data_IF_161635172435
#
_entry.id   IF_161635172435
#
_cell.length_a   1.000
_cell.length_b   1.000
_cell.length_c   1.000
_cell.angle_alpha   90.00
_cell.angle_beta   90.00
_cell.angle_gamma   90.00
#
_symmetry.space_group_name_H-M   'P 1'
#
loop_
_entity.id
_entity.type
_entity.pdbx_description
1 polymer ?
#
# COMPACT_ATOMS: atom_id res chain seq x y z
N UNK A 1 -6.81 -19.16 22.84
CA UNK A 1 -5.84 -17.57 22.20
C UNK A 1 -5.19 -17.24 22.38
N UNK A 2 -4.27 -16.53 21.73
CA UNK A 2 -3.28 -16.17 21.58
C UNK A 2 -2.82 -14.64 21.41
N UNK A 3 -1.75 -14.11 22.56
CA UNK A 3 -2.17 -12.34 22.62
C UNK A 3 -0.80 -12.08 22.03
N UNK A 4 -1.13 -11.11 21.33
CA UNK A 4 0.31 -9.86 20.79
C UNK A 4 -0.14 -8.77 21.46
N UNK A 5 1.54 -8.13 21.21
CA UNK A 5 1.51 -7.07 21.09
C UNK A 5 2.29 -6.23 20.01
N UNK A 6 1.77 -4.81 19.44
CA UNK A 6 2.09 -3.85 18.75
C UNK A 6 2.16 -2.92 18.96
N UNK A 7 2.99 -1.87 18.86
CA UNK A 7 3.03 -0.49 18.54
C UNK A 7 2.94 0.47 17.90
N UNK A 8 2.14 1.37 18.17
CA UNK A 8 1.14 2.63 17.22
C UNK A 8 1.34 3.45 17.38
N UNK A 9 1.91 4.52 16.59
CA UNK A 9 1.91 5.86 16.65
C UNK A 9 0.64 6.43 16.90
N UNK A 10 0.40 7.71 17.62
CA UNK A 10 -0.49 8.26 18.03
C UNK A 10 -2.06 8.37 16.95
N UNK A 11 -1.20 8.51 15.68
CA UNK A 11 -2.63 8.93 14.53
C UNK A 11 -2.99 7.65 14.01
N UNK A 12 -2.25 6.66 14.58
CA UNK A 12 -2.76 4.81 14.10
C UNK A 12 -3.86 4.42 15.51
N UNK A 13 -3.57 4.93 16.41
CA UNK A 13 -4.10 4.62 17.44
C UNK A 13 -5.75 5.30 17.25
N UNK A 14 -5.56 6.43 16.97
CA UNK A 14 -6.87 7.47 16.42
C UNK A 14 -7.48 6.67 15.48
N UNK A 15 -6.85 6.23 14.52
CA UNK A 15 -7.37 6.14 13.06
C UNK A 15 -8.26 4.76 13.46
N UNK A 16 -7.30 3.54 14.50
CA UNK A 16 -7.61 2.43 14.93
C UNK A 16 -9.50 2.87 16.08
N UNK A 17 -9.90 3.99 16.79
CA UNK A 17 -10.27 4.29 17.49
C UNK A 17 -11.77 4.95 17.14
N UNK A 18 -11.51 5.41 15.98
CA UNK A 18 -12.15 6.11 15.02
C UNK A 18 -13.09 4.73 13.96
N UNK A 19 -12.05 3.94 13.77
CA UNK A 19 -13.01 2.86 12.61
C UNK A 19 -13.73 2.05 13.61
N UNK A 20 -13.44 1.52 14.78
CA UNK A 20 -13.73 1.03 15.86
C UNK A 20 -15.27 1.52 16.24
N UNK A 21 -15.05 2.62 16.32
CA UNK A 21 -16.66 3.27 16.40
C UNK A 21 -17.58 3.51 15.54
N UNK A 22 -16.82 4.02 14.09
CA UNK A 22 -18.22 4.48 12.81
C UNK A 22 -18.58 3.22 12.42
N UNK A 23 -17.72 2.11 12.48
CA UNK A 23 -18.03 0.75 12.29
C UNK A 23 -18.87 -0.57 12.91
N UNK A 24 -18.92 0.06 14.27
CA UNK A 24 -19.65 -0.34 14.78
C UNK A 24 -19.01 -1.89 15.69
N UNK A 25 -17.76 -1.69 15.83
CA UNK A 25 -16.82 -3.01 16.00
C UNK A 25 -16.65 -2.64 17.66
N UNK A 26 -17.15 -4.08 18.54
CA UNK A 26 -17.09 -3.98 19.89
C UNK A 26 -16.03 -3.47 20.63
N UNK A 27 -14.95 -3.76 20.11
CA UNK A 27 -13.65 -3.00 20.49
C UNK A 27 -12.74 -2.73 19.70
N UNK A 28 -10.96 -2.63 20.16
CA UNK A 28 -9.76 -2.40 19.43
C UNK A 28 -9.37 -4.04 18.92
N UNK A 29 -9.94 -5.21 19.49
CA UNK A 29 -9.05 -6.14 18.85
C UNK A 29 -10.04 -7.12 17.87
N UNK A 30 -11.83 -6.65 18.05
CA UNK A 30 -12.11 -7.28 16.68
C UNK A 30 -12.32 -6.26 15.76
N UNK A 31 -11.92 -4.73 15.74
CA UNK A 31 -11.64 -3.67 14.58
C UNK A 31 -10.45 -4.52 14.24
N UNK A 32 -9.21 -5.08 14.88
CA UNK A 32 -7.80 -5.28 14.67
C UNK A 32 -8.00 -6.61 13.45
N UNK A 33 -9.34 -7.71 14.51
CA UNK A 33 -9.47 -8.78 13.63
C UNK A 33 -10.39 -8.86 12.03
N UNK A 34 -11.23 -7.75 12.40
CA UNK A 34 -11.58 -7.49 10.78
C UNK A 34 -10.73 -6.54 9.84
N UNK A 35 -9.80 -6.02 10.07
CA UNK A 35 -8.63 -5.77 9.40
C UNK A 35 -7.63 -6.49 8.99
N UNK A 36 -7.48 -7.44 9.81
CA UNK A 36 -6.59 -8.28 8.83
C UNK A 36 -7.49 -9.34 8.10
N UNK A 37 -8.99 -9.48 8.26
CA UNK A 37 -9.69 -10.11 7.53
C UNK A 37 -9.63 -9.34 6.27
N UNK A 38 -9.81 -8.33 5.79
CA UNK A 38 -9.76 -7.63 4.49
C UNK A 38 -8.43 -7.67 3.91
N UNK A 39 -7.34 -7.29 5.21
CA UNK A 39 -6.11 -7.79 4.25
C UNK A 39 -5.32 -9.16 3.72
N UNK A 40 -6.12 -9.69 4.61
CA UNK A 40 -5.98 -11.59 3.90
C UNK A 40 -6.41 -11.46 3.04
N UNK A 41 -7.44 -10.92 2.25
CA UNK A 41 -8.58 -11.03 1.31
C UNK A 41 -7.71 -10.74 0.05
N UNK A 42 -7.49 -9.42 0.16
CA UNK A 42 -6.74 -8.31 -0.48
C UNK A 42 -4.81 -9.47 -1.47
N UNK A 43 -4.38 -9.94 -0.04
CA UNK A 43 -3.35 -10.47 -0.24
C UNK A 43 -3.80 -11.88 -1.41
N UNK A 44 -4.78 -12.48 -0.83
CA UNK A 44 -4.62 -13.85 -1.62
C UNK A 44 -5.67 -13.45 -3.44
N UNK A 45 -6.30 -12.16 -3.61
CA UNK A 45 -6.30 -12.08 -4.35
C UNK A 45 -4.96 -11.68 -5.46
N UNK A 46 -4.12 -10.92 -4.88
CA UNK A 46 -2.68 -10.59 -5.19
C UNK A 46 -1.78 -11.86 -5.75
N UNK A 47 -2.34 -13.23 -4.68
CA UNK A 47 -1.04 -14.19 -4.82
C UNK A 47 -2.05 -15.24 -5.92
N UNK A 48 -3.17 -14.56 -6.49
CA UNK A 48 -3.70 -15.39 -8.23
C UNK A 48 -3.19 -15.05 -9.33
N UNK A 49 -2.76 -13.41 -8.90
CA UNK A 49 -2.20 -13.25 -10.25
C UNK A 49 -1.11 -13.81 -10.90
N UNK A 50 -1.26 -14.24 -12.25
CA UNK A 50 -0.39 -15.21 -13.47
C UNK A 50 -0.64 -14.34 -14.18
N UNK A 51 0.25 -15.14 -15.35
CA UNK A 51 0.62 -14.11 -16.66
C UNK A 51 1.12 -12.83 -16.93
N UNK A 52 0.55 -12.09 -17.97
CA UNK A 52 0.91 -10.83 -17.99
C UNK A 52 -0.35 -10.08 -17.80
N UNK A 53 0.06 -8.95 -16.66
CA UNK A 53 -1.22 -8.36 -16.30
C UNK A 53 -1.19 -6.63 -16.21
N UNK A 54 -1.89 -5.42 -16.35
CA UNK A 54 -2.12 -4.36 -16.34
C UNK A 54 -2.64 -4.01 -15.18
N UNK A 55 -2.35 -2.98 -14.39
CA UNK A 55 -2.58 -2.16 -13.42
C UNK A 55 -2.43 -0.81 -13.42
N UNK A 56 -2.76 0.07 -12.02
CA UNK A 56 -2.40 1.05 -11.34
C UNK A 56 -1.98 0.47 -9.92
N UNK A 57 -0.77 1.18 -10.08
CA UNK A 57 -0.06 1.71 -9.09
C UNK A 57 -0.28 2.90 -8.15
N UNK A 58 -0.95 3.07 -7.04
CA UNK A 58 -0.73 4.07 -6.62
C UNK A 58 0.36 4.09 -5.10
N UNK A 59 0.62 5.60 -4.79
CA UNK A 59 1.62 5.62 -3.87
C UNK A 59 1.40 6.71 -3.39
N UNK A 60 1.14 7.18 -1.65
CA UNK A 60 1.38 8.59 -0.98
C UNK A 60 2.73 8.65 -0.63
N UNK A 61 3.79 9.40 -0.34
CA UNK A 61 4.68 10.03 0.40
C UNK A 61 5.22 11.14 0.89
N UNK A 62 5.89 10.91 1.62
CA UNK A 62 6.69 12.56 1.94
C UNK A 62 7.24 12.63 0.87
N UNK A 63 7.46 14.12 1.07
CA UNK A 63 8.21 14.67 -0.26
C UNK A 63 10.14 14.33 0.08
N UNK A 64 10.48 14.20 0.95
CA UNK A 64 11.74 13.46 1.46
C UNK A 64 11.77 12.34 1.14
N UNK A 65 11.12 11.59 0.62
CA UNK A 65 11.13 9.87 0.47
C UNK A 65 10.69 9.72 -1.50
N UNK A 66 11.01 11.04 -1.87
CA UNK A 66 11.44 11.11 -3.48
C UNK A 66 12.62 9.99 -4.00
N UNK A 67 13.42 10.63 -3.17
CA UNK A 67 14.64 9.69 -4.09
C UNK A 67 14.52 7.97 -3.57
N UNK A 68 14.43 7.83 -2.75
CA UNK A 68 13.66 6.09 -2.43
C UNK A 68 13.17 6.12 -4.05
N UNK A 69 11.94 6.22 -4.03
CA UNK A 69 10.82 5.91 -4.85
C UNK A 69 11.37 6.23 -6.38
N UNK A 70 12.25 7.36 -6.83
CA UNK A 70 13.01 7.20 -8.12
C UNK A 70 13.76 6.18 -8.09
N UNK A 71 14.84 5.29 -7.12
CA UNK A 71 15.48 4.32 -6.94
C UNK A 71 14.44 3.01 -7.36
N UNK A 72 13.75 2.76 -6.62
CA UNK A 72 12.54 1.50 -6.83
C UNK A 72 12.45 1.56 -8.43
N UNK A 73 11.66 3.04 -9.09
CA UNK A 73 11.07 2.74 -9.94
C UNK A 73 12.08 2.48 -11.18
N UNK A 74 13.31 2.78 -11.43
CA UNK A 74 14.71 2.56 -11.62
C UNK A 74 14.64 1.26 -12.05
N UNK A 75 14.19 0.37 -11.32
CA UNK A 75 14.18 -1.24 -11.10
C UNK A 75 13.52 -1.54 -12.07
N UNK A 76 12.17 -0.87 -11.78
CA UNK A 76 11.27 -1.53 -12.80
C UNK A 76 10.58 -0.75 -13.94
N UNK A 77 11.77 -0.01 -14.58
CA UNK A 77 11.32 0.69 -15.19
C UNK A 77 10.91 -0.13 -16.80
N UNK A 78 10.95 -1.09 -17.20
CA UNK A 78 10.66 -2.33 -18.39
C UNK A 78 8.97 -2.45 -17.96
N UNK A 79 8.42 -2.36 -16.72
CA UNK A 79 6.89 -2.57 -16.74
C UNK A 79 5.70 -1.25 -16.54
N UNK A 80 6.50 -0.42 -16.02
CA UNK A 80 6.09 1.26 -16.39
C UNK A 80 5.95 1.52 -17.57
N UNK A 81 4.62 1.74 -17.85
CA UNK A 81 4.09 2.89 -19.52
C UNK A 81 3.90 4.37 -19.13
N UNK A 82 3.57 4.85 -17.69
CA UNK A 82 3.17 5.94 -17.45
C UNK A 82 3.20 6.21 -16.15
N UNK A 83 3.73 7.18 -15.72
CA UNK A 83 3.84 8.05 -14.27
C UNK A 83 3.34 9.04 -14.31
N UNK A 84 2.47 9.30 -13.20
CA UNK A 84 1.85 10.55 -12.91
C UNK A 84 2.20 11.29 -11.43
N UNK A 85 3.02 12.20 -10.89
CA UNK A 85 3.53 12.73 -10.03
C UNK A 85 3.17 14.69 -9.26
N UNK A 86 2.48 14.20 -8.43
CA UNK A 86 1.69 15.10 -7.64
C UNK A 86 2.36 15.54 -6.15
N UNK A 87 2.23 16.97 -6.11
CA UNK A 87 2.99 17.32 -4.99
C UNK A 87 2.01 18.35 -4.28
N UNK A 88 1.34 17.72 -3.10
CA UNK A 88 0.38 18.51 -2.53
C UNK A 88 1.07 19.21 -1.54
N UNK A 89 0.25 20.90 -1.28
CA UNK A 89 0.71 21.70 -0.12
C UNK A 89 0.94 20.78 1.12
N UNK A 90 0.87 20.41 1.59
CA UNK A 90 0.84 19.47 3.28
C UNK A 90 2.45 18.73 2.77
N UNK A 91 3.42 18.97 2.18
CA UNK A 91 4.42 18.59 1.49
C UNK A 91 4.42 16.74 1.15
N UNK A 92 3.67 16.01 0.93
CA UNK A 92 3.06 14.81 0.63
C UNK A 92 2.53 15.22 -1.14
N UNK A 93 3.66 13.87 -1.84
CA UNK A 93 3.33 13.64 -2.80
C UNK A 93 2.96 12.16 -3.12
N UNK A 94 1.57 12.51 -4.07
CA UNK A 94 0.99 11.22 -4.46
C UNK A 94 1.54 11.00 -6.04
N UNK A 95 1.78 9.50 -6.51
CA UNK A 95 2.05 8.66 -7.32
C UNK A 95 1.34 7.67 -7.73
N UNK A 96 1.26 7.96 -9.23
CA UNK A 96 0.17 6.92 -9.82
C UNK A 96 1.30 6.71 -11.39
N UNK A 97 1.11 5.18 -11.42
CA UNK A 97 2.13 4.55 -12.64
C UNK A 97 1.32 3.47 -13.04
N UNK A 98 1.07 3.56 -14.30
CA UNK A 98 0.42 2.36 -14.95
C UNK A 98 1.56 1.59 -15.35
N UNK A 99 0.62 0.42 -15.10
CA UNK A 99 1.74 -0.93 -15.14
C UNK A 99 1.70 -1.75 -16.14
N UNK A 100 2.26 -2.66 -16.88
CA UNK A 100 2.05 -3.49 -17.38
C UNK A 100 3.06 -4.70 -17.49
N UNK A 101 2.97 -5.87 -17.55
CA UNK A 101 4.37 -6.87 -17.37
C UNK A 101 3.74 -7.85 -16.46
N UNK A 102 4.44 -9.03 -16.42
CA UNK A 102 4.53 -10.30 -16.03
C UNK A 102 4.19 -10.34 -14.84
N UNK A 103 3.18 -10.79 -14.23
CA UNK A 103 2.66 -10.59 -12.47
C UNK A 103 3.50 -10.70 -11.52
N UNK A 104 4.40 -11.54 -12.03
CA UNK A 104 5.44 -11.99 -10.89
C UNK A 104 6.46 -10.50 -10.54
N UNK A 105 6.83 -9.69 -11.78
CA UNK A 105 7.36 -8.24 -11.79
C UNK A 105 6.33 -7.29 -11.13
N UNK A 106 4.98 -7.48 -11.08
CA UNK A 106 4.24 -6.29 -10.49
C UNK A 106 4.29 -6.77 -9.09
N UNK A 107 4.16 -7.62 -8.76
CA UNK A 107 4.31 -8.39 -7.44
C UNK A 107 5.30 -7.54 -6.66
N UNK A 108 6.83 -8.03 -7.33
CA UNK A 108 7.85 -7.73 -6.71
C UNK A 108 8.14 -6.42 -6.48
N UNK A 109 7.65 -5.05 -7.74
CA UNK A 109 6.99 -3.55 -7.36
C UNK A 109 6.57 -2.74 -6.41
N UNK A 110 5.11 -3.54 -6.17
CA UNK A 110 4.32 -3.40 -5.33
C UNK A 110 5.12 -3.62 -3.95
N UNK A 111 5.77 -4.95 -3.35
CA UNK A 111 6.47 -5.02 -2.71
C UNK A 111 7.74 -4.50 -1.94
N UNK A 112 8.05 -4.29 -2.82
CA UNK A 112 9.48 -2.76 -3.06
C UNK A 112 8.81 -1.80 -1.82
N UNK A 113 7.91 -1.14 -3.17
CA UNK A 113 7.28 -0.04 -2.13
C UNK A 113 6.89 -0.43 -0.80
N UNK A 114 6.20 -1.78 -0.49
CA UNK A 114 5.34 -1.64 0.57
C UNK A 114 6.23 -1.85 1.76
N UNK A 115 7.73 -2.29 1.41
CA UNK A 115 8.35 -2.10 2.29
C UNK A 115 9.20 -1.36 3.03
N UNK A 116 9.12 -0.01 2.39
CA UNK A 116 9.69 1.63 2.73
C UNK A 116 8.72 1.72 4.16
N UNK A 117 9.58 2.16 4.67
CA UNK A 117 8.36 2.79 5.97
C UNK A 117 8.08 4.05 5.45
N UNK A 118 8.90 4.74 4.78
CA UNK A 118 8.65 5.95 4.39
C UNK A 118 7.54 6.56 3.44
N UNK A 119 7.50 5.38 2.49
CA UNK A 119 6.21 5.24 1.75
C UNK A 119 4.71 4.97 2.62
N UNK A 120 4.05 5.83 2.90
CA UNK A 120 2.70 5.83 3.50
C UNK A 120 1.36 4.83 3.52
N UNK A 121 1.63 5.22 1.77
CA UNK A 121 0.47 4.32 0.81
C UNK A 121 0.77 3.81 0.03
N UNK A 122 0.39 2.09 -0.28
CA UNK A 122 0.53 1.41 -1.52
C UNK A 122 -0.65 0.56 -1.50
N UNK A 123 -0.45 0.93 -2.77
CA UNK A 123 -1.99 0.51 -3.45
C UNK A 123 -1.84 -0.08 -5.07
N UNK A 124 -2.24 -1.27 -5.33
CA UNK A 124 -2.23 -2.11 -6.13
C UNK A 124 -4.04 -2.16 -6.94
N UNK A 125 -4.44 -1.40 -8.02
CA UNK A 125 -5.16 -1.93 -8.55
C UNK A 125 -5.36 -2.50 -9.64
N UNK A 126 -5.87 -3.99 -10.02
CA UNK A 126 -5.72 -4.71 -11.82
C UNK A 126 -6.86 -4.52 -12.20
N UNK A 127 -6.35 -3.89 -12.85
CA UNK A 127 -7.33 -3.25 -14.71
C UNK A 127 -7.50 -5.29 -15.36
#
# INVERSE_FOLDING_TARGET
MTIISASLNNETLQELDRIQKTMGFSGRSEAIRAAIRVLAAESKEKEKLSGRVRGILLLIHEHEAESLVTQVKHVFLDIIHTQLHNRFEEGKCLELFLIEGDADRVKEMTIAFQRADSIEFVRLLIV
#
